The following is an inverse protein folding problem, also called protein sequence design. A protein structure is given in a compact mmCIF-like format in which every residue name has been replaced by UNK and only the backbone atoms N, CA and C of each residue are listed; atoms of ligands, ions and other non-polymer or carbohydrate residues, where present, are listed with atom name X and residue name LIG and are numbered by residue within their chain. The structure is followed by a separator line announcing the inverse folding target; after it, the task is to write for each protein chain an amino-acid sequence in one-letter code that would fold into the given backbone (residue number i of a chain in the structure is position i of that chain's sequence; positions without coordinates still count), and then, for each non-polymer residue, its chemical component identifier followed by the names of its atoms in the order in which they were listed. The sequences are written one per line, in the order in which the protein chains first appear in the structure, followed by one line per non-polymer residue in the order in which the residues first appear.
data_IF_265556444607
#
_entry.id   IF_265556444607
#
_cell.length_a   1.000
_cell.length_b   1.000
_cell.length_c   1.000
_cell.angle_alpha   90.00
_cell.angle_beta   90.00
_cell.angle_gamma   90.00
#
_symmetry.space_group_name_H-M   'P 1'
#
loop_
_entity.id
_entity.type
_entity.pdbx_description
1 polymer ?
#
# COMPACT_ATOMS: atom_id res chain seq x y z
N UNK A 1 21.42 19.69 -15.26
CA UNK A 1 20.99 21.01 -14.85
C UNK A 1 19.84 19.95 -13.91
N UNK A 2 18.88 20.54 -13.06
CA UNK A 2 18.25 20.16 -11.98
C UNK A 2 17.00 21.12 -11.65
N UNK A 3 16.37 21.29 -10.62
CA UNK A 3 15.95 21.92 -10.43
C UNK A 3 16.56 22.07 -8.58
N UNK A 4 16.33 23.82 -8.67
CA UNK A 4 17.04 24.09 -7.17
C UNK A 4 16.13 24.77 -6.09
N UNK A 5 15.30 23.86 -6.00
CA UNK A 5 14.62 24.74 -4.86
C UNK A 5 13.30 23.54 -5.44
N UNK A 6 12.91 23.30 -4.13
CA UNK A 6 11.03 22.35 -4.16
C UNK A 6 10.32 23.02 -4.85
N UNK A 7 9.29 22.51 -6.02
CA UNK A 7 8.48 22.44 -6.48
C UNK A 7 6.63 22.39 -5.52
N UNK A 8 6.20 23.22 -5.51
CA UNK A 8 5.00 22.77 -4.97
C UNK A 8 3.48 22.57 -6.19
N UNK A 9 3.78 21.29 -5.58
CA UNK A 9 2.48 20.26 -6.34
C UNK A 9 1.19 19.35 -5.46
N UNK A 10 0.40 19.21 -6.07
CA UNK A 10 -0.83 18.27 -5.55
C UNK A 10 -0.23 16.66 -5.67
N UNK A 11 -0.29 16.09 -5.06
CA UNK A 11 -0.13 14.24 -4.67
C UNK A 11 -1.34 14.04 -4.48
N UNK A 12 -1.73 12.65 -5.04
CA UNK A 12 -2.75 11.81 -4.38
C UNK A 12 -2.06 10.24 -3.73
N UNK A 13 -2.41 9.55 -2.93
CA UNK A 13 -1.54 8.21 -3.07
C UNK A 13 -2.45 6.98 -4.03
N UNK A 14 -1.09 6.36 -4.04
CA UNK A 14 -1.55 5.33 -5.32
C UNK A 14 -2.35 4.14 -4.45
N UNK A 15 -3.10 3.70 -4.58
CA UNK A 15 -3.68 2.18 -4.11
C UNK A 15 -3.90 1.29 -4.84
N UNK A 16 -4.06 -0.43 -4.81
CA UNK A 16 -4.32 -0.86 -5.07
C UNK A 16 -5.72 -1.80 -5.02
N UNK A 17 -6.73 -1.67 -5.68
CA UNK A 17 -8.16 -2.10 -5.68
C UNK A 17 -7.97 -3.53 -6.11
N UNK A 18 -9.00 -4.50 -5.30
CA UNK A 18 -9.65 -5.47 -5.60
C UNK A 18 -11.56 -5.66 -5.74
N UNK A 19 -11.95 -6.40 -6.08
CA UNK A 19 -13.40 -6.73 -5.97
C UNK A 19 -13.68 -6.87 -4.48
N UNK A 20 -14.96 -6.18 -4.25
CA UNK A 20 -15.05 -5.92 -2.67
C UNK A 20 -16.08 -8.10 -2.17
N UNK A 21 -16.02 -8.54 -3.47
CA UNK A 21 -16.77 -10.35 -3.16
C UNK A 21 -15.41 -10.75 -3.88
N UNK A 22 -14.16 -10.46 -3.41
CA UNK A 22 -12.67 -11.05 -2.98
C UNK A 22 -12.57 -12.12 -2.12
N UNK A 23 -12.49 -13.30 -2.60
CA UNK A 23 -12.02 -14.14 -1.42
C UNK A 23 -11.41 -13.47 -0.08
N UNK A 24 -11.55 -13.64 0.76
CA UNK A 24 -10.45 -12.73 2.20
C UNK A 24 -9.06 -13.46 2.13
N UNK A 25 -9.71 -14.70 1.58
CA UNK A 25 -7.55 -15.26 1.79
C UNK A 25 -6.77 -14.91 0.33
N UNK A 26 -7.66 -14.33 -0.33
CA UNK A 26 -7.29 -14.28 -1.76
C UNK A 26 -6.31 -12.82 -2.10
N UNK A 27 -7.64 -11.94 -0.99
CA UNK A 27 -6.79 -10.58 -0.87
C UNK A 27 -5.64 -10.61 0.29
N UNK A 28 -5.42 -11.70 1.46
CA UNK A 28 -4.82 -11.61 2.08
C UNK A 28 -3.16 -11.88 1.55
N UNK A 29 -3.33 -13.16 0.66
CA UNK A 29 -2.11 -13.19 0.01
C UNK A 29 -1.81 -12.56 -0.93
N UNK A 30 -2.54 -12.04 -1.39
CA UNK A 30 -1.75 -10.56 -2.19
C UNK A 30 -1.20 -9.52 -1.44
N UNK A 31 -1.75 -9.37 -0.46
CA UNK A 31 -0.99 -8.34 0.30
C UNK A 31 0.77 -8.87 1.00
N UNK A 32 0.58 -10.25 1.16
CA UNK A 32 1.53 -11.18 1.92
C UNK A 32 2.56 -11.21 0.57
N UNK A 33 1.92 -11.55 -0.81
CA UNK A 33 2.93 -11.03 -1.82
C UNK A 33 3.65 -10.27 -1.84
N UNK A 34 2.86 -8.86 -1.83
CA UNK A 34 3.39 -7.50 -1.82
C UNK A 34 4.64 -7.03 -1.06
N UNK A 35 4.36 -7.31 0.53
CA UNK A 35 5.63 -7.21 1.19
C UNK A 35 6.49 -8.65 1.51
N UNK A 36 6.23 -10.06 1.18
CA UNK A 36 7.33 -10.98 1.08
C UNK A 36 8.05 -10.24 -0.31
N UNK A 37 8.17 -10.02 -1.24
CA UNK A 37 8.50 -9.46 -1.99
C UNK A 37 9.19 -8.60 -2.54
N UNK A 38 9.31 -7.13 -1.43
CA UNK A 38 9.03 -6.01 -1.25
C UNK A 38 10.19 -5.56 -2.00
N UNK A 39 11.45 -6.04 -1.90
CA UNK A 39 13.07 -5.90 -2.40
C UNK A 39 12.85 -5.99 -4.05
N UNK A 40 12.18 -7.25 -4.14
CA UNK A 40 12.00 -6.99 -5.51
C UNK A 40 11.47 -5.91 -6.56
N UNK A 41 10.61 -5.27 -5.35
CA UNK A 41 9.52 -4.42 -6.40
C UNK A 41 10.25 -3.30 -6.26
N UNK A 42 10.61 -2.73 -5.22
CA UNK A 42 11.56 -1.75 -5.03
C UNK A 42 12.80 -1.57 -6.12
N UNK A 43 13.55 -2.62 -6.84
CA UNK A 43 14.34 -2.86 -8.23
C UNK A 43 13.46 -2.59 -9.37
N UNK A 44 12.54 -3.25 -9.41
CA UNK A 44 11.49 -2.47 -10.66
C UNK A 44 11.17 -0.80 -10.47
N UNK A 45 10.52 -0.71 -9.37
CA UNK A 45 10.35 1.09 -9.30
C UNK A 45 10.42 1.43 -8.03
N UNK A 46 11.23 2.31 -7.84
CA UNK A 46 11.59 3.20 -6.14
C UNK A 46 10.84 3.95 -5.20
N UNK A 47 9.19 3.48 -5.86
CA UNK A 47 7.83 4.14 -5.08
C UNK A 47 7.38 2.81 -4.36
N UNK A 48 8.11 1.54 -4.54
CA UNK A 48 7.24 0.89 -3.73
C UNK A 48 8.56 1.25 -2.41
N UNK A 49 9.56 1.52 -2.25
CA UNK A 49 10.41 1.58 -0.94
C UNK A 49 9.10 2.68 0.03
N UNK A 50 8.10 3.46 -0.62
CA UNK A 50 7.04 3.81 0.51
C UNK A 50 5.87 2.77 1.16
N UNK A 51 5.47 1.59 0.18
CA UNK A 51 5.03 0.84 0.82
C UNK A 51 5.90 -0.06 2.00
N UNK A 52 5.05 0.83 3.22
CA UNK A 52 5.08 0.19 4.47
C UNK A 52 3.96 -0.02 5.24
N UNK A 53 3.68 -0.87 6.52
CA UNK A 53 2.64 -1.00 7.43
C UNK A 53 2.65 -0.11 7.94
N UNK A 54 3.43 1.17 8.09
CA UNK A 54 2.74 2.56 9.09
C UNK A 54 2.07 2.93 8.00
N UNK A 55 2.18 2.78 6.49
CA UNK A 55 1.44 3.95 5.40
C UNK A 55 0.38 3.66 4.69
N UNK A 56 -0.12 2.22 5.80
CA UNK A 56 -1.75 1.86 5.06
C UNK A 56 -2.67 2.31 5.86
N UNK A 57 -2.89 3.94 5.67
CA UNK A 57 -4.02 4.73 6.09
C UNK A 57 -5.38 4.62 5.98
N UNK A 58 -6.59 4.45 6.30
CA UNK A 58 -7.97 4.73 5.68
C UNK A 58 -8.27 5.93 4.79
N UNK A 59 -7.88 6.65 5.77
CA UNK A 59 -7.32 8.34 4.93
C UNK A 59 -6.88 8.46 3.53
N UNK A 60 -5.49 7.63 3.41
CA UNK A 60 -5.44 7.57 2.32
C UNK A 60 -5.79 7.22 1.30
N UNK A 61 -7.16 6.67 1.27
CA UNK A 61 -8.01 6.17 0.32
C UNK A 61 -9.88 6.47 0.63
N UNK A 62 -10.34 6.65 -0.59
CA UNK A 62 -11.78 7.16 -0.43
C UNK A 62 -12.73 5.77 -0.55
N UNK A 63 -11.90 4.33 -0.48
CA UNK A 63 -12.76 3.59 -0.17
C UNK A 63 -12.38 2.45 1.26
N UNK A 64 -12.90 1.62 1.62
CA UNK A 64 -12.80 0.77 3.09
C UNK A 64 -11.29 -0.46 2.46
N UNK A 65 -10.61 -0.37 3.09
CA UNK A 65 -9.70 -1.16 2.75
C UNK A 65 -10.54 -3.05 2.82
N UNK A 66 -10.06 -4.30 2.19
CA UNK A 66 -10.53 -5.12 1.88
C UNK A 66 -10.07 -6.24 3.12
N UNK A 67 -11.09 -6.74 4.01
CA UNK A 67 -10.88 -7.62 5.12
C UNK A 67 -9.75 -8.78 5.45
N UNK A 68 -9.49 -9.23 4.08
CA UNK A 68 -7.95 -9.96 3.90
C UNK A 68 -6.77 -9.06 4.14
N UNK A 69 -6.85 -7.46 3.44
CA UNK A 69 -5.78 -6.94 3.75
C UNK A 69 -5.68 -6.10 4.96
N UNK A 70 -6.69 -5.83 5.58
CA UNK A 70 -6.80 -5.48 7.12
C UNK A 70 -6.55 -7.01 8.12
N UNK A 71 -6.88 -7.76 8.01
CA UNK A 71 -5.94 -8.97 8.88
C UNK A 71 -4.41 -8.87 8.60
N UNK A 72 -3.78 -9.31 7.12
CA UNK A 72 -2.25 -9.15 7.24
C UNK A 72 -1.96 -7.54 7.52
N UNK A 73 -2.29 -6.63 7.55
CA UNK A 73 -1.92 -5.30 8.36
C UNK A 73 -1.85 -5.28 9.87
N UNK A 74 -2.71 -5.74 10.33
CA UNK A 74 -2.97 -5.60 11.91
C UNK A 74 -1.80 -6.96 12.36
N UNK A 75 -1.61 -7.73 11.94
CA UNK A 75 -0.46 -9.06 11.64
C UNK A 75 0.76 -8.54 12.16
N UNK A 76 0.82 -7.41 11.33
CA UNK A 76 2.14 -6.97 10.95
C UNK A 76 2.35 -5.82 11.89
N UNK A 77 1.26 -5.44 12.96
CA UNK A 77 1.61 -4.46 13.93
C UNK A 77 0.72 -3.11 13.33
N UNK A 78 0.53 -3.25 12.31
CA UNK A 78 -0.06 -1.96 11.70
C UNK A 78 -2.05 -1.28 12.45
N UNK A 79 -2.15 -0.56 12.21
CA UNK A 79 -3.42 0.13 12.81
C UNK A 79 -4.27 0.49 11.29
N UNK A 80 -5.12 0.66 11.08
CA UNK A 80 -6.54 1.11 9.60
C UNK A 80 -7.12 2.07 10.59
N UNK A 81 -6.79 2.92 10.56
CA UNK A 81 -7.26 4.13 11.46
C UNK A 81 -8.17 5.01 10.20
#
# INVERSE_FOLDING_TARGET
SGMDADNKIASVANILVVNAKMPDDQAYKIVKAVFDHHKDLIAVHKEYASVTIPNQKQVSSPIPFHPGAVKFIREKGGKIE
#
